data_IF_227177068076
#
_entry.id   IF_227177068076
#
_cell.length_a   1.000
_cell.length_b   1.000
_cell.length_c   1.000
_cell.angle_alpha   90.00
_cell.angle_beta   90.00
_cell.angle_gamma   90.00
#
_symmetry.space_group_name_H-M   'P 1'
#
loop_
_entity.id
_entity.type
_entity.pdbx_description
1 polymer ?
#
# COMPACT_ATOMS: atom_id res chain seq x y z
N UNK A 1 16.53 13.28 10.04
CA UNK A 1 15.45 12.39 9.66
C UNK A 1 13.90 12.58 9.32
N UNK A 2 13.54 13.60 7.81
CA UNK A 2 12.10 13.94 7.70
C UNK A 2 12.11 14.02 6.19
N UNK A 3 12.69 13.88 5.93
CA UNK A 3 12.15 14.00 4.49
C UNK A 3 10.83 13.40 3.64
N UNK A 4 11.05 11.94 3.70
CA UNK A 4 9.73 11.21 3.36
C UNK A 4 8.77 11.57 4.14
N UNK A 5 8.44 12.02 5.13
CA UNK A 5 7.25 12.00 6.20
C UNK A 5 6.23 13.54 5.80
N UNK A 6 7.11 14.40 5.09
CA UNK A 6 7.10 15.94 4.38
C UNK A 6 6.59 15.57 2.78
N UNK A 7 7.48 14.73 2.38
CA UNK A 7 6.82 14.65 1.01
C UNK A 7 5.88 13.85 0.73
N UNK A 8 5.10 12.93 2.00
CA UNK A 8 4.08 11.83 2.29
C UNK A 8 2.54 13.00 2.42
N UNK A 9 3.04 13.93 3.62
CA UNK A 9 2.28 14.81 3.88
C UNK A 9 1.83 15.48 3.13
N UNK A 10 2.78 16.43 2.11
CA UNK A 10 2.06 17.26 1.12
C UNK A 10 1.19 16.09 0.08
N UNK A 11 1.66 15.08 0.16
CA UNK A 11 1.09 14.62 -1.41
C UNK A 11 -0.61 14.00 -0.83
N UNK A 12 -0.67 13.97 0.28
CA UNK A 12 -1.97 13.40 1.20
C UNK A 12 -3.05 14.91 1.20
N UNK A 13 -2.03 16.03 1.33
CA UNK A 13 -2.78 17.12 1.09
C UNK A 13 -3.13 17.88 -0.62
N UNK A 14 -2.43 17.39 -1.24
CA UNK A 14 -2.64 17.78 -2.88
C UNK A 14 -3.73 16.54 -3.04
N UNK A 15 -3.66 14.96 -2.72
CA UNK A 15 -4.74 14.13 -3.61
C UNK A 15 -5.39 14.16 -2.64
N UNK A 16 -5.50 13.46 -1.39
CA UNK A 16 -6.53 12.27 -0.83
C UNK A 16 -7.34 13.01 0.53
N UNK A 17 -6.41 13.81 1.23
CA UNK A 17 -7.07 14.51 2.22
C UNK A 17 -7.57 13.82 3.36
N UNK A 18 -7.08 12.53 3.25
CA UNK A 18 -7.57 11.82 4.35
C UNK A 18 -6.58 11.35 6.10
N UNK A 19 -7.24 11.48 7.01
CA UNK A 19 -6.90 11.03 8.12
C UNK A 19 -6.02 9.70 8.13
N UNK A 20 -4.67 9.50 8.95
CA UNK A 20 -3.95 8.97 9.52
C UNK A 20 -4.42 6.98 9.23
N UNK A 21 -5.83 6.93 10.22
CA UNK A 21 -6.23 5.73 10.41
C UNK A 21 -6.89 4.98 8.66
N UNK A 22 -7.20 5.92 8.29
CA UNK A 22 -8.09 6.03 6.95
C UNK A 22 -6.30 5.71 5.82
N UNK A 23 -5.82 6.27 5.59
CA UNK A 23 -4.48 5.80 5.22
C UNK A 23 -3.99 4.60 5.60
N UNK A 24 -3.94 3.96 6.99
CA UNK A 24 -3.40 3.16 7.24
C UNK A 24 -4.38 1.99 6.73
N UNK A 25 -5.66 1.91 7.01
CA UNK A 25 -6.54 0.95 6.23
C UNK A 25 -6.57 0.39 5.10
N UNK A 26 -6.06 1.67 3.93
CA UNK A 26 -6.00 1.44 2.68
C UNK A 26 -4.84 -0.29 2.00
N UNK A 27 -4.03 -0.31 3.16
CA UNK A 27 -3.07 -1.36 2.90
C UNK A 27 -3.49 -2.96 2.75
N UNK A 28 -5.25 -2.85 3.52
CA UNK A 28 -6.08 -3.42 3.48
C UNK A 28 -7.54 -3.96 2.38
N UNK A 29 -7.85 -2.02 2.36
CA UNK A 29 -9.29 -2.34 1.30
C UNK A 29 -8.32 -1.57 0.04
N UNK A 30 -7.71 -1.34 0.10
CA UNK A 30 -7.15 -0.73 -1.63
C UNK A 30 -6.23 -1.74 -2.37
N UNK A 31 -6.03 -1.43 -3.76
CA UNK A 31 -5.19 -2.05 -4.52
C UNK A 31 -5.59 -2.71 -5.37
N UNK A 32 -4.94 -4.06 -6.27
CA UNK A 32 -5.12 -4.51 -7.20
C UNK A 32 -5.79 -6.05 -6.32
N UNK A 33 -6.65 -6.68 -6.74
CA UNK A 33 -7.81 -8.11 -6.27
C UNK A 33 -6.45 -8.81 -6.49
N UNK A 34 -6.16 -10.15 -5.32
CA UNK A 34 -4.90 -10.78 -5.66
C UNK A 34 -6.36 -11.76 -6.79
N UNK A 35 -4.77 -12.42 -7.58
CA UNK A 35 -5.65 -13.34 -8.72
C UNK A 35 -5.61 -14.52 -8.36
N UNK A 36 -5.40 -14.58 -6.99
CA UNK A 36 -5.68 -16.20 -6.13
C UNK A 36 -5.66 -16.22 -4.63
N UNK A 37 -5.27 -17.37 -4.52
CA UNK A 37 -5.32 -17.88 -2.91
C UNK A 37 -4.90 -19.18 -3.22
N UNK A 38 -3.75 -19.03 -2.76
CA UNK A 38 -2.69 -20.34 -2.49
C UNK A 38 -3.57 -21.35 -1.46
N UNK A 39 -3.54 -22.60 -2.06
CA UNK A 39 -4.35 -23.33 -1.37
C UNK A 39 -3.48 -24.10 0.06
N UNK A 40 -4.15 -24.65 1.13
CA UNK A 40 -3.14 -25.53 1.89
C UNK A 40 -2.69 -26.28 1.81
N UNK A 41 -2.12 -26.64 0.63
CA UNK A 41 -1.13 -27.85 -0.15
C UNK A 41 0.09 -26.87 -0.65
N UNK A 42 -0.16 -25.50 -0.65
CA UNK A 42 0.86 -24.51 -1.44
C UNK A 42 0.86 -24.85 -3.20
N UNK A 43 -0.40 -25.14 -3.78
CA UNK A 43 -0.77 -25.35 -4.97
C UNK A 43 -1.50 -23.72 -5.30
N UNK A 44 -1.84 -23.67 -6.16
CA UNK A 44 -2.77 -22.86 -7.16
C UNK A 44 -3.34 -23.25 -8.23
N UNK A 45 -4.32 -22.94 -8.53
CA UNK A 45 -5.32 -23.50 -9.50
C UNK A 45 -5.28 -22.53 -10.41
N UNK A 46 -4.89 -22.32 -11.52
CA UNK A 46 -5.04 -21.06 -12.52
C UNK A 46 -6.46 -21.08 -13.40
N UNK A 47 -7.21 -22.09 -13.08
CA UNK A 47 -8.55 -22.52 -13.18
C UNK A 47 -9.27 -21.74 -12.61
N UNK A 48 -9.14 -21.67 -11.16
CA UNK A 48 -9.77 -21.00 -9.88
C UNK A 48 -9.16 -19.26 -9.88
N UNK A 49 -8.30 -18.51 -10.84
CA UNK A 49 -8.25 -17.45 -11.15
C UNK A 49 -8.94 -16.67 -11.83
N UNK A 50 -9.44 -15.74 -11.14
CA UNK A 50 -10.74 -14.37 -11.63
C UNK A 50 -9.87 -14.16 -12.64
N UNK A 51 -10.80 -13.35 -13.69
CA UNK A 51 -10.16 -12.90 -14.81
C UNK A 51 -10.40 -11.16 -14.26
N UNK A 52 -9.58 -10.73 -13.48
CA UNK A 52 -9.68 -9.03 -13.17
C UNK A 52 -9.67 -8.36 -14.60
N UNK A 53 -10.74 -7.61 -14.99
CA UNK A 53 -10.50 -6.72 -16.05
C UNK A 53 -10.64 -5.21 -15.82
N UNK A 54 -11.08 -5.04 -14.51
CA UNK A 54 -10.82 -3.69 -13.90
C UNK A 54 -9.14 -3.36 -13.20
N UNK A 55 -8.68 -2.35 -13.38
CA UNK A 55 -7.86 -2.01 -12.39
C UNK A 55 -7.92 -0.49 -12.32
N UNK A 56 -8.40 -0.15 -11.09
CA UNK A 56 -8.08 0.72 -10.38
C UNK A 56 -7.15 1.61 -10.13
N UNK A 57 -6.04 2.72 -10.91
CA UNK A 57 -4.79 2.81 -10.83
C UNK A 57 -5.37 3.98 -9.45
N UNK A 58 -6.40 4.61 -9.07
CA UNK A 58 -5.94 5.34 -8.08
C UNK A 58 -5.86 4.22 -6.74
N UNK A 59 -6.71 3.30 -6.74
CA UNK A 59 -6.90 2.48 -6.05
C UNK A 59 -5.44 1.70 -5.47
N UNK A 60 -4.84 1.39 -6.67
CA UNK A 60 -3.06 1.36 -6.30
C UNK A 60 -2.47 2.47 -5.70
N UNK A 61 -2.47 3.31 -6.30
CA UNK A 61 -1.72 5.25 -5.43
C UNK A 61 -1.91 4.69 -4.29
N UNK A 62 -3.03 4.50 -3.99
CA UNK A 62 -3.42 4.51 -2.84
C UNK A 62 -3.11 3.65 -1.47
N UNK A 63 -2.89 2.19 -2.04
CA UNK A 63 -2.30 1.11 -1.47
C UNK A 63 -0.88 1.28 -1.61
N UNK A 64 -0.07 1.53 -2.51
CA UNK A 64 1.17 2.18 -2.57
C UNK A 64 1.95 3.38 -1.71
N UNK A 65 1.28 4.29 -1.21
CA UNK A 65 0.89 5.57 -0.30
C UNK A 65 0.34 5.09 1.04
N UNK A 66 -0.33 4.18 1.23
CA UNK A 66 -0.39 3.46 2.49
C UNK A 66 1.11 2.71 3.35
N UNK A 67 1.30 1.97 1.80
CA UNK A 67 2.52 1.18 2.30
C UNK A 67 4.12 2.18 2.85
N UNK A 68 3.78 3.13 1.97
CA UNK A 68 5.38 3.93 2.65
C UNK A 68 5.14 4.77 3.65
N UNK A 69 3.74 5.55 4.19
CA UNK A 69 3.30 5.44 5.39
C UNK A 69 3.71 4.82 7.26
N UNK A 70 3.12 3.35 6.38
CA UNK A 70 3.66 2.69 7.69
C UNK A 70 5.14 1.99 7.74
N UNK A 71 5.68 2.27 6.77
CA UNK A 71 7.14 2.38 6.64
C UNK A 71 7.75 3.18 7.24
N UNK A 72 6.92 4.60 6.55
CA UNK A 72 7.61 5.84 7.41
C UNK A 72 7.38 5.51 8.91
N UNK A 73 6.21 5.36 9.37
CA UNK A 73 5.63 5.71 10.79
C UNK A 73 6.45 4.20 11.64
N UNK A 74 7.05 3.21 11.18
CA UNK A 74 8.08 2.14 11.57
C UNK A 74 9.27 2.85 12.26
N UNK A 75 9.80 3.05 10.55
CA UNK A 75 10.81 3.60 10.68
C UNK A 75 10.97 5.09 12.15
N UNK A 76 10.11 5.93 12.03
CA UNK A 76 10.12 6.83 13.11
C UNK A 76 10.10 6.31 14.36
N UNK A 77 9.29 5.12 15.14
CA UNK A 77 8.66 4.60 15.90
C UNK A 77 9.99 3.29 16.71
N UNK A 78 10.61 3.20 15.64
CA UNK A 78 12.37 2.04 15.75
C UNK A 78 13.45 3.00 15.56
N UNK A 79 13.39 4.23 15.50
CA UNK A 79 14.67 5.03 15.16
C UNK A 79 15.35 4.26 13.83
N UNK A 80 14.91 3.97 12.88
CA UNK A 80 15.34 3.06 11.61
C UNK A 80 16.01 3.60 10.76
N UNK A 81 16.59 3.60 9.94
CA UNK A 81 17.01 4.47 8.64
C UNK A 81 15.95 3.58 7.67
N UNK A 82 15.55 4.41 6.42
CA UNK A 82 14.50 3.52 5.36
C UNK A 82 15.36 4.29 4.25
N UNK A 83 15.89 3.30 3.44
CA UNK A 83 16.41 2.91 2.08
C UNK A 83 15.78 3.21 1.14
N UNK A 84 15.64 3.38 0.33
CA UNK A 84 15.04 3.68 -1.04
C UNK A 84 16.21 3.05 -2.28
N UNK A 85 15.71 2.41 -2.98
CA UNK A 85 16.62 1.85 -4.23
C UNK A 85 15.79 1.87 -5.40
N UNK A 86 16.09 2.60 -6.26
CA UNK A 86 15.82 3.14 -7.26
C UNK A 86 16.19 2.40 -8.63
#
# INVERSE_FOLDING_TARGET
MGGLRKELEKLNQLAWQADEDTILDWADTEGYPADGTVGPDGQYSKADIPEHTQYDTQSLAKFAFSMFWRAMRFAEEQQVPILLDY
#
